data_IF_306529950366
#
_entry.id   IF_306529950366
#
_cell.length_a   1.000
_cell.length_b   1.000
_cell.length_c   1.000
_cell.angle_alpha   90.00
_cell.angle_beta   90.00
_cell.angle_gamma   90.00
#
_symmetry.space_group_name_H-M   'P 1'
#
loop_
_entity.id
_entity.type
_entity.pdbx_description
1 polymer ?
#
# COMPACT_ATOMS: atom_id res chain seq x y z
N UNK A 1 0.55 38.28 -34.36
CA UNK A 1 1.31 37.10 -33.68
C UNK A 1 0.98 36.79 -32.51
N UNK A 2 0.77 37.66 -31.35
CA UNK A 2 0.72 36.90 -30.46
C UNK A 2 -0.81 36.02 -29.72
N UNK A 3 -2.01 36.44 -31.07
CA UNK A 3 -3.01 35.84 -30.66
C UNK A 3 -2.94 34.32 -31.62
N UNK A 4 -2.18 34.28 -32.36
CA UNK A 4 -2.19 32.94 -33.21
C UNK A 4 -1.49 31.91 -32.05
N UNK A 5 -0.01 32.36 -31.38
CA UNK A 5 0.50 31.55 -30.45
C UNK A 5 -0.71 30.85 -29.42
N UNK A 6 -1.67 31.71 -28.85
CA UNK A 6 -2.40 31.31 -27.82
C UNK A 6 -3.60 30.19 -28.47
N UNK A 7 -3.98 30.35 -29.64
CA UNK A 7 -4.34 29.52 -30.29
C UNK A 7 -4.13 28.28 -30.57
N UNK A 8 -2.62 28.22 -30.95
CA UNK A 8 -2.05 27.02 -31.19
C UNK A 8 -1.38 26.39 -29.88
N UNK A 9 -1.31 26.78 -28.78
CA UNK A 9 -1.68 26.31 -27.94
C UNK A 9 -3.02 25.92 -26.63
N UNK A 10 -3.45 26.35 -26.99
CA UNK A 10 -4.74 25.87 -26.93
C UNK A 10 -5.56 24.85 -27.40
N UNK A 11 -5.17 24.51 -28.52
CA UNK A 11 -5.53 23.92 -29.74
C UNK A 11 -4.86 22.46 -29.52
N UNK A 12 -3.45 22.40 -28.88
CA UNK A 12 -2.64 21.72 -28.56
C UNK A 12 -3.14 21.04 -27.06
N UNK A 13 -3.63 22.11 -26.23
CA UNK A 13 -3.91 21.45 -24.88
C UNK A 13 -5.53 20.77 -24.91
N UNK A 14 -6.31 20.97 -26.20
CA UNK A 14 -7.81 20.38 -26.29
C UNK A 14 -7.50 18.78 -26.99
N UNK A 15 -6.44 19.17 -27.88
CA UNK A 15 -5.95 17.71 -28.56
C UNK A 15 -5.33 17.03 -27.47
N UNK A 16 -4.33 17.17 -26.62
CA UNK A 16 -3.44 16.93 -25.69
C UNK A 16 -4.93 16.11 -24.62
N UNK A 17 -5.50 16.45 -24.51
CA UNK A 17 -7.06 16.78 -23.65
C UNK A 17 -8.00 15.64 -24.15
N UNK A 18 -8.03 15.69 -25.36
CA UNK A 18 -8.54 15.06 -26.10
C UNK A 18 -8.46 13.51 -26.33
N UNK A 19 -6.97 13.31 -26.39
CA UNK A 19 -6.61 12.05 -26.67
C UNK A 19 -6.12 11.47 -25.13
N UNK A 20 -5.91 12.12 -23.88
CA UNK A 20 -6.29 11.53 -22.53
C UNK A 20 -7.76 11.12 -21.88
N UNK A 21 -8.49 11.80 -22.79
CA UNK A 21 -9.91 11.57 -22.29
C UNK A 21 -10.75 10.09 -23.31
N UNK A 22 -10.13 9.50 -24.19
CA UNK A 22 -10.68 8.78 -25.16
C UNK A 22 -10.26 7.37 -24.15
N UNK A 23 -9.40 7.18 -23.09
CA UNK A 23 -9.71 5.78 -22.05
C UNK A 23 -10.65 5.17 -21.77
N UNK A 24 -11.71 5.92 -21.54
CA UNK A 24 -12.99 4.71 -20.95
C UNK A 24 -13.34 4.31 -22.24
N UNK A 25 -13.37 4.40 -23.19
CA UNK A 25 -14.29 3.87 -24.40
C UNK A 25 -14.07 2.54 -25.12
N UNK A 26 -12.85 1.73 -24.31
CA UNK A 26 -12.85 0.53 -25.41
C UNK A 26 -12.25 -0.20 -24.18
N UNK A 27 -12.79 -0.45 -22.96
CA UNK A 27 -12.38 -1.82 -22.15
C UNK A 27 -13.55 -2.52 -21.66
N UNK A 28 -14.79 -2.20 -22.61
CA UNK A 28 -15.61 -2.82 -22.41
C UNK A 28 -15.79 -4.10 -23.71
N UNK A 29 -15.58 -5.51 -22.71
CA UNK A 29 -15.54 -6.28 -24.54
C UNK A 29 -16.50 -6.45 -25.47
N UNK A 30 -16.24 -6.58 -26.94
CA UNK A 30 -16.78 -6.68 -28.12
C UNK A 30 -18.77 -6.96 -27.58
N UNK A 31 -19.25 -7.99 -26.84
CA UNK A 31 -20.28 -8.39 -26.59
C UNK A 31 -20.51 -7.86 -25.43
N UNK A 32 -19.80 -7.31 -24.35
CA UNK A 32 -20.84 -6.58 -23.14
C UNK A 32 -21.26 -7.61 -22.30
N UNK A 33 -20.73 -8.99 -22.51
CA UNK A 33 -20.83 -10.06 -21.17
C UNK A 33 -19.14 -10.43 -20.27
N UNK A 34 -19.51 -10.34 -19.11
CA UNK A 34 -19.10 -10.56 -18.28
C UNK A 34 -16.95 -11.97 -18.61
N UNK A 35 -16.25 -11.29 -17.96
CA UNK A 35 -14.97 -12.57 -18.85
C UNK A 35 -15.53 -13.33 -18.09
N UNK A 36 -16.26 -14.07 -16.92
CA UNK A 36 -16.30 -15.13 -16.52
C UNK A 36 -18.11 -15.59 -16.02
N UNK A 37 -18.74 -15.15 -17.62
CA UNK A 37 -20.02 -15.37 -17.83
C UNK A 37 -20.31 -17.14 -17.99
N UNK A 38 -21.11 -17.77 -17.30
CA UNK A 38 -21.23 -19.58 -17.11
C UNK A 38 -21.74 -19.70 -18.53
N UNK A 39 -21.94 -19.15 -19.50
CA UNK A 39 -22.19 -19.80 -20.80
C UNK A 39 -21.38 -19.81 -21.74
N UNK A 40 -20.57 -18.44 -21.89
CA UNK A 40 -19.11 -17.91 -22.81
C UNK A 40 -18.19 -17.74 -21.96
N UNK A 41 -18.03 -17.91 -20.84
CA UNK A 41 -16.34 -16.96 -20.47
C UNK A 41 -15.23 -17.78 -19.96
N UNK A 42 -14.24 -17.49 -19.91
CA UNK A 42 -12.88 -17.79 -19.93
C UNK A 42 -13.08 -19.36 -19.21
N UNK A 43 -13.15 -19.37 -18.17
CA UNK A 43 -13.28 -20.05 -17.27
C UNK A 43 -13.88 -21.73 -18.11
N UNK A 44 -14.42 -21.82 -19.17
CA UNK A 44 -15.00 -22.92 -19.86
C UNK A 44 -13.93 -23.18 -20.88
N UNK A 45 -13.02 -22.43 -20.87
CA UNK A 45 -11.91 -23.25 -21.96
C UNK A 45 -11.21 -23.09 -23.11
N UNK A 46 -10.29 -23.63 -23.91
CA UNK A 46 -10.28 -23.25 -24.99
C UNK A 46 -11.20 -22.72 -26.40
N UNK A 47 -12.21 -23.88 -26.54
CA UNK A 47 -13.25 -23.35 -27.07
C UNK A 47 -13.96 -21.65 -26.94
N UNK A 48 -13.88 -21.08 -26.02
CA UNK A 48 -14.29 -19.86 -25.47
C UNK A 48 -13.20 -19.01 -25.83
N UNK A 49 -11.93 -19.63 -25.63
CA UNK A 49 -10.52 -18.51 -25.74
C UNK A 49 -9.92 -18.48 -26.85
N UNK A 50 -9.82 -19.09 -28.14
CA UNK A 50 -9.76 -18.95 -29.28
C UNK A 50 -10.70 -18.34 -30.32
N UNK A 51 -10.55 -18.19 -31.39
CA UNK A 51 -11.14 -17.44 -32.40
C UNK A 51 -12.23 -18.72 -32.90
N UNK A 52 -13.48 -18.86 -32.39
CA UNK A 52 -14.51 -19.69 -32.32
C UNK A 52 -15.53 -19.49 -33.57
N UNK A 53 -16.12 -20.51 -33.72
CA UNK A 53 -17.40 -20.62 -34.91
C UNK A 53 -18.11 -20.43 -33.97
N UNK A 54 -19.10 -20.00 -34.92
CA UNK A 54 -20.77 -19.75 -33.84
C UNK A 54 -21.31 -20.92 -34.94
N UNK A 55 -21.57 -21.83 -33.90
CA UNK A 55 -23.16 -23.05 -34.28
C UNK A 55 -24.68 -22.53 -34.27
N UNK A 56 -24.79 -21.83 -35.21
CA UNK A 56 -26.66 -21.88 -35.41
C UNK A 56 -26.49 -23.36 -35.87
N UNK A 57 -27.15 -24.68 -35.02
CA UNK A 57 -27.80 -25.38 -35.66
C UNK A 57 -28.93 -26.11 -34.32
N UNK A 58 -30.38 -26.01 -35.20
CA UNK A 58 -31.61 -26.63 -34.34
C UNK A 58 -31.08 -27.97 -33.84
N UNK A 59 -30.03 -28.68 -34.59
CA UNK A 59 -29.95 -29.78 -34.59
C UNK A 59 -28.05 -30.54 -34.14
N UNK A 60 -28.32 -30.87 -32.63
CA UNK A 60 -26.78 -32.27 -32.64
C UNK A 60 -27.13 -32.99 -33.22
N UNK A 61 -25.93 -33.37 -33.49
CA UNK A 61 -25.84 -34.87 -34.13
C UNK A 61 -25.58 -35.63 -33.27
N UNK A 62 -25.83 -36.92 -33.05
CA UNK A 62 -25.30 -37.25 -32.17
C UNK A 62 -23.74 -37.70 -31.54
N UNK A 63 -23.36 -37.05 -32.10
CA UNK A 63 -21.48 -37.04 -32.08
C UNK A 63 -21.01 -35.51 -31.91
N UNK A 64 -22.26 -34.51 -31.28
CA UNK A 64 -21.70 -32.95 -31.23
C UNK A 64 -21.07 -32.36 -32.35
N UNK A 65 -21.27 -33.44 -33.61
CA UNK A 65 -21.13 -32.45 -34.97
C UNK A 65 -22.13 -31.88 -35.71
N UNK A 66 -22.24 -30.58 -36.07
CA UNK A 66 -24.09 -29.99 -36.84
C UNK A 66 -23.53 -30.31 -38.17
N UNK A 67 -25.38 -31.07 -38.38
CA UNK A 67 -24.93 -31.63 -40.04
C UNK A 67 -25.36 -30.38 -41.17
N UNK A 68 -25.77 -28.86 -40.47
CA UNK A 68 -26.07 -27.66 -41.68
C UNK A 68 -25.31 -26.40 -41.37
N UNK A 69 -24.54 -26.17 -42.32
CA UNK A 69 -23.82 -24.91 -41.82
C UNK A 69 -24.37 -23.56 -42.07
N UNK A 70 -25.03 -23.27 -41.33
CA UNK A 70 -24.74 -21.75 -41.36
C UNK A 70 -23.51 -21.58 -40.57
N UNK A 71 -22.23 -21.60 -40.75
CA UNK A 71 -21.13 -21.21 -39.84
C UNK A 71 -20.90 -19.99 -40.14
N UNK A 72 -21.41 -19.25 -39.44
CA UNK A 72 -21.05 -17.64 -39.62
C UNK A 72 -19.68 -17.77 -38.67
N UNK A 73 -18.56 -17.48 -39.40
CA UNK A 73 -16.85 -17.15 -39.17
C UNK A 73 -17.25 -15.69 -38.65
N UNK A 74 -16.57 -15.64 -37.34
CA UNK A 74 -16.19 -14.15 -36.48
C UNK A 74 -14.84 -13.95 -37.58
N UNK A 75 -14.80 -14.57 -38.67
CA UNK A 75 -13.31 -14.32 -39.47
C UNK A 75 -13.43 -12.64 -39.91
N UNK A 76 -14.39 -11.71 -39.76
CA UNK A 76 -13.96 -10.34 -40.53
C UNK A 76 -13.18 -9.26 -39.29
N UNK A 77 -12.69 -9.83 -38.06
CA UNK A 77 -12.57 -9.45 -36.97
C UNK A 77 -11.62 -10.20 -35.97
N UNK A 78 -11.17 -11.58 -36.22
CA UNK A 78 -10.52 -12.40 -35.47
C UNK A 78 -10.57 -12.15 -33.71
N UNK A 79 -11.99 -12.68 -33.37
CA UNK A 79 -12.25 -12.18 -31.62
C UNK A 79 -12.86 -13.60 -31.20
N UNK A 80 -12.52 -13.88 -30.06
CA UNK A 80 -13.44 -14.85 -29.14
C UNK A 80 -14.46 -14.25 -28.17
N UNK A 81 -15.23 -15.56 -28.05
CA UNK A 81 -16.56 -15.57 -27.41
C UNK A 81 -16.43 -14.05 -26.26
N UNK A 82 -15.17 -14.16 -25.32
CA UNK A 82 -15.13 -13.54 -24.58
C UNK A 82 -14.76 -12.02 -24.47
N UNK A 83 -14.59 -11.92 -25.77
CA UNK A 83 -14.02 -10.61 -26.37
C UNK A 83 -12.55 -10.41 -25.66
N UNK A 84 -11.10 -9.73 -26.65
CA UNK A 84 -10.31 -9.64 -26.51
C UNK A 84 -9.56 -8.84 -25.06
N UNK A 85 -10.23 -8.11 -24.64
CA UNK A 85 -9.84 -7.17 -23.56
C UNK A 85 -9.98 -8.69 -22.16
N UNK A 86 -11.16 -9.62 -22.26
CA UNK A 86 -10.91 -10.54 -21.27
C UNK A 86 -9.26 -11.21 -21.40
N UNK A 87 -8.90 -12.05 -22.64
CA UNK A 87 -8.14 -13.07 -23.31
C UNK A 87 -6.63 -12.35 -22.55
N UNK A 88 -6.44 -11.09 -23.09
CA UNK A 88 -5.16 -10.36 -22.80
C UNK A 88 -5.23 -9.39 -21.31
N UNK A 89 -6.09 -10.01 -20.74
CA UNK A 89 -5.78 -9.06 -19.56
C UNK A 89 -4.99 -9.16 -18.53
N UNK A 90 -3.73 -9.35 -18.73
CA UNK A 90 -2.54 -10.19 -17.38
C UNK A 90 -2.98 -9.14 -15.80
N UNK A 91 -2.29 -8.21 -16.03
CA UNK A 91 -2.42 -7.28 -14.87
C UNK A 91 -3.82 -6.22 -14.93
N UNK A 92 -4.32 -6.09 -15.73
CA UNK A 92 -6.23 -5.82 -15.24
C UNK A 92 -7.01 -6.88 -14.58
N UNK A 93 -6.92 -7.87 -14.86
CA UNK A 93 -7.75 -8.81 -14.38
C UNK A 93 -7.08 -9.56 -13.16
N UNK A 94 -5.87 -8.80 -12.32
CA UNK A 94 -5.03 -9.35 -11.47
C UNK A 94 -6.02 -8.36 -10.17
N UNK A 95 -5.99 -9.35 -8.86
CA UNK A 95 -6.73 -8.58 -7.60
C UNK A 95 -5.35 -7.58 -6.62
N UNK A 96 -6.09 -6.36 -6.61
CA UNK A 96 -4.97 -5.73 -6.08
C UNK A 96 -4.56 -5.84 -4.67
N UNK A 97 -5.05 -7.15 -4.01
CA UNK A 97 -4.04 -7.42 -3.01
C UNK A 97 -2.82 -7.98 -3.09
N UNK A 98 -3.04 -8.84 -4.73
CA UNK A 98 -1.68 -9.16 -5.45
C UNK A 98 -0.69 -8.25 -5.64
N UNK A 99 -1.36 -6.74 -5.93
CA UNK A 99 -0.44 -5.90 -6.52
C UNK A 99 0.51 -4.81 -5.71
N UNK A 100 -0.88 -4.80 -4.70
CA UNK A 100 -0.37 -3.30 -3.66
C UNK A 100 0.07 -3.73 -2.33
N UNK A 101 -0.39 -4.82 -1.66
CA UNK A 101 -0.36 -5.43 -0.34
C UNK A 101 0.99 -5.10 0.23
N UNK A 102 1.90 -5.32 -0.41
CA UNK A 102 3.19 -5.23 -0.18
C UNK A 102 3.98 -3.60 0.45
N UNK A 103 3.66 -2.96 -0.86
CA UNK A 103 3.65 -1.49 -0.29
C UNK A 103 2.82 -0.64 0.67
N UNK A 104 1.65 -1.45 1.07
CA UNK A 104 0.73 -0.85 2.10
C UNK A 104 1.45 -1.93 3.95
N UNK A 105 2.47 -2.78 3.42
CA UNK A 105 3.03 -3.17 4.76
C UNK A 105 3.96 -2.19 4.90
N UNK A 106 4.78 -2.02 3.99
CA UNK A 106 5.85 -0.77 4.14
C UNK A 106 5.75 -0.12 4.58
N UNK A 107 4.47 1.04 4.14
CA UNK A 107 4.09 1.98 4.70
C UNK A 107 3.09 2.16 5.88
N UNK A 108 3.28 1.12 6.38
CA UNK A 108 2.36 0.75 7.88
C UNK A 108 3.42 0.38 8.99
N UNK A 109 4.84 -0.38 8.54
CA UNK A 109 5.49 -0.82 9.35
C UNK A 109 6.49 0.40 9.88
N UNK A 110 6.74 1.22 8.86
CA UNK A 110 7.48 2.70 8.63
C UNK A 110 6.64 3.74 9.76
N UNK A 111 5.47 3.76 9.52
CA UNK A 111 4.61 4.89 10.20
C UNK A 111 4.24 4.46 11.42
N UNK A 112 4.36 3.30 11.95
CA UNK A 112 3.72 2.14 13.21
C UNK A 112 5.26 2.75 14.19
N UNK A 113 6.50 2.00 13.75
CA UNK A 113 7.71 2.38 13.89
C UNK A 113 8.47 3.74 14.47
N UNK A 114 8.02 4.10 12.99
CA UNK A 114 8.52 6.05 13.13
C UNK A 114 7.45 6.21 14.31
N UNK A 115 6.84 6.72 14.59
CA UNK A 115 5.71 7.31 15.61
C UNK A 115 6.69 6.52 16.74
N UNK A 116 6.98 4.88 17.42
CA UNK A 116 7.89 4.78 17.99
C UNK A 116 8.96 5.34 18.35
N UNK A 117 9.73 5.16 17.25
CA UNK A 117 10.79 6.09 17.54
C UNK A 117 10.82 7.37 17.72
N UNK A 118 9.91 8.70 17.02
CA UNK A 118 10.44 9.63 17.68
C UNK A 118 9.84 10.02 19.03
N UNK A 119 8.78 9.15 19.80
CA UNK A 119 8.47 9.34 20.89
C UNK A 119 9.74 9.03 21.64
N UNK A 120 10.43 8.12 21.12
CA UNK A 120 11.53 7.58 22.39
C UNK A 120 12.90 9.05 22.23
N UNK A 121 12.59 9.06 21.21
CA UNK A 121 13.88 10.35 20.78
C UNK A 121 13.59 11.58 21.59
N UNK A 122 11.90 12.23 21.69
CA UNK A 122 11.85 12.96 22.40
C UNK A 122 11.80 12.36 23.74
N UNK A 123 11.74 11.30 24.43
CA UNK A 123 12.02 11.39 25.88
C UNK A 123 12.96 11.31 26.40
N UNK A 124 14.31 11.51 25.11
CA UNK A 124 15.32 11.07 25.65
C UNK A 124 15.90 12.48 25.67
N UNK A 125 15.70 13.48 24.65
CA UNK A 125 15.79 15.07 24.23
C UNK A 125 15.28 15.62 25.37
N UNK A 126 14.10 15.37 25.76
CA UNK A 126 13.33 16.25 27.38
C UNK A 126 14.51 15.68 28.29
N UNK A 127 14.84 14.55 28.69
CA UNK A 127 15.79 14.16 29.93
C UNK A 127 17.55 14.86 29.79
N UNK A 128 17.48 14.95 28.63
CA UNK A 128 18.72 15.87 28.55
C UNK A 128 18.78 17.56 28.60
N UNK A 129 17.77 17.45 28.39
CA UNK A 129 17.27 19.35 27.82
C UNK A 129 17.36 20.28 29.62
N UNK A 130 17.57 19.30 30.75
CA UNK A 130 17.78 19.68 32.21
C UNK A 130 15.94 20.12 32.71
N UNK A 131 15.02 19.98 31.95
CA UNK A 131 13.70 20.06 32.13
C UNK A 131 13.54 19.08 33.48
N UNK A 132 13.90 17.72 33.84
CA UNK A 132 14.17 17.25 34.89
C UNK A 132 15.23 17.43 35.95
N UNK A 133 15.39 18.86 36.36
CA UNK A 133 15.97 19.44 37.81
C UNK A 133 14.66 19.03 38.56
N UNK A 134 14.46 17.62 38.72
CA UNK A 134 13.61 17.23 40.18
C UNK A 134 14.44 15.81 40.06
N UNK A 135 16.05 15.73 40.73
CA UNK A 135 16.99 14.50 40.15
C UNK A 135 16.49 13.35 41.12
N UNK A 136 16.74 12.21 40.77
CA UNK A 136 17.66 11.34 41.05
C UNK A 136 19.08 11.56 40.58
N UNK A 137 19.73 11.71 42.21
CA UNK A 137 21.49 11.19 41.86
C UNK A 137 21.80 9.79 41.69
N UNK A 138 22.44 9.62 40.85
CA UNK A 138 23.50 8.19 40.68
C UNK A 138 24.34 7.91 41.78
N UNK A 139 23.63 6.96 42.93
CA UNK A 139 24.37 6.47 43.98
C UNK A 139 25.43 5.47 43.05
N UNK A 140 26.81 5.46 42.97
CA UNK A 140 27.71 4.47 42.72
C UNK A 140 27.91 3.37 43.88
N UNK A 141 26.98 2.75 44.12
CA UNK A 141 27.89 1.97 45.60
C UNK A 141 26.83 0.57 45.02
N UNK A 142 27.94 -0.52 44.87
CA UNK A 142 27.67 -2.28 45.68
C UNK A 142 26.80 -2.22 46.80
N UNK A 143 26.28 -3.00 46.81
CA UNK A 143 24.87 -3.89 48.05
C UNK A 143 24.51 -3.05 48.73
N UNK A 144 23.26 -3.35 48.24
CA UNK A 144 21.87 -2.60 49.11
C UNK A 144 20.70 -2.98 48.20
N UNK A 145 19.75 -3.82 48.51
CA UNK A 145 18.41 -4.16 47.73
C UNK A 145 18.06 -2.73 48.97
N UNK A 146 17.61 -1.47 48.16
CA UNK A 146 16.19 -0.33 48.58
C UNK A 146 17.09 0.62 47.39
N UNK A 147 16.19 0.83 46.65
CA UNK A 147 14.86 2.17 46.97
C UNK A 147 13.52 1.14 46.51
N UNK A 148 12.67 1.13 46.84
CA UNK A 148 11.09 0.91 46.53
C UNK A 148 10.82 2.39 47.39
N UNK A 149 9.78 3.50 47.01
CA UNK A 149 9.15 4.15 47.31
C UNK A 149 9.86 5.52 47.17
N UNK A 150 9.96 6.57 46.22
CA UNK A 150 9.53 8.02 46.26
C UNK A 150 8.66 7.37 44.87
N UNK A 151 7.14 7.18 45.07
CA UNK A 151 6.18 7.64 44.75
C UNK A 151 5.59 7.43 42.91
N UNK A 152 5.42 6.31 42.73
CA UNK A 152 4.50 5.67 41.52
C UNK A 152 4.05 6.36 40.60
N UNK A 153 4.17 7.78 40.62
CA UNK A 153 3.71 8.98 39.52
C UNK A 153 4.58 9.16 38.48
N UNK A 154 5.33 9.40 38.80
CA UNK A 154 6.67 10.29 38.14
C UNK A 154 7.16 9.36 36.65
N UNK A 155 7.09 10.13 35.71
CA UNK A 155 7.84 9.35 34.50
C UNK A 155 7.24 8.51 33.62
N UNK A 156 5.63 8.49 34.08
CA UNK A 156 4.55 7.88 33.03
C UNK A 156 4.49 9.15 32.14
N UNK A 157 4.25 8.45 30.71
CA UNK A 157 3.28 9.88 29.78
C UNK A 157 2.44 9.33 29.12
N UNK A 158 1.82 9.83 28.17
CA UNK A 158 0.70 9.59 27.13
C UNK A 158 1.14 10.57 25.69
N UNK A 159 1.01 9.57 24.87
CA UNK A 159 1.52 10.83 23.60
C UNK A 159 0.51 9.99 22.80
N UNK A 160 1.04 10.78 21.52
CA UNK A 160 -0.05 10.20 20.21
C UNK A 160 0.29 10.91 18.99
N UNK A 161 0.38 10.45 17.83
CA UNK A 161 1.06 10.80 16.47
C UNK A 161 -0.13 10.55 15.62
N UNK A 162 -0.09 11.45 14.60
CA UNK A 162 -0.72 11.22 13.32
C UNK A 162 -0.08 11.42 12.11
N UNK A 163 -0.70 10.75 11.32
CA UNK A 163 0.45 10.77 10.06
C UNK A 163 -0.44 10.85 8.65
N UNK A 164 0.37 11.65 7.74
CA UNK A 164 -0.60 11.53 6.58
C UNK A 164 0.62 11.20 5.77
N UNK A 165 0.20 10.50 4.43
CA UNK A 165 1.61 9.70 3.40
C UNK A 165 0.77 9.65 2.47
N UNK A 166 0.82 10.65 1.15
CA UNK A 166 1.06 10.27 -0.12
C UNK A 166 1.84 9.42 -0.60
N UNK A 167 1.36 8.27 -1.63
CA UNK A 167 1.98 7.52 -2.34
C UNK A 167 1.86 7.03 -3.31
N UNK A 168 3.21 6.38 -4.51
CA UNK A 168 2.14 6.81 -6.10
C UNK A 168 3.27 5.63 -6.54
N UNK A 169 2.76 4.98 -6.93
CA UNK A 169 3.74 4.00 -8.20
C UNK A 169 3.40 4.47 -9.45
N UNK A 170 4.26 4.75 -10.65
CA UNK A 170 4.17 5.32 -11.71
C UNK A 170 4.83 4.12 -13.05
N UNK A 171 5.35 3.43 -12.60
CA UNK A 171 5.22 1.91 -13.09
C UNK A 171 4.12 1.55 -14.81
N UNK A 172 5.06 2.11 -15.62
CA UNK A 172 4.20 1.76 -16.88
C UNK A 172 4.98 0.29 -17.96
N UNK A 173 4.41 -0.26 -18.32
CA UNK A 173 5.10 -1.17 -19.14
C UNK A 173 5.56 -0.63 -20.54
N UNK A 174 5.71 -1.02 -21.66
CA UNK A 174 6.42 -0.37 -22.68
C UNK A 174 5.72 -1.99 -23.66
N UNK A 175 4.79 -1.94 -24.19
CA UNK A 175 3.90 -3.14 -24.83
C UNK A 175 2.27 -2.98 -25.39
N UNK A 176 1.35 -2.56 -24.24
CA UNK A 176 -0.05 -2.92 -24.15
C UNK A 176 -0.58 -2.00 -23.76
N UNK A 177 -1.99 -1.53 -24.41
CA UNK A 177 -2.95 -0.37 -24.23
C UNK A 177 -3.66 -0.66 -23.08
N UNK A 178 -3.31 -1.21 -22.13
CA UNK A 178 -4.11 -2.04 -21.12
C UNK A 178 -2.96 -1.99 -19.49
N UNK A 179 -1.74 -2.64 -20.28
CA UNK A 179 -0.92 -2.97 -18.66
C UNK A 179 0.00 -2.20 -18.26
N UNK A 180 -0.01 -1.71 -16.75
CA UNK A 180 0.50 -0.88 -15.77
C UNK A 180 0.58 -1.29 -14.36
N UNK A 181 1.17 -1.09 -13.44
CA UNK A 181 1.48 -0.60 -11.88
C UNK A 181 1.18 0.27 -11.55
N UNK A 182 0.33 0.70 -12.36
CA UNK A 182 -0.09 2.37 -11.77
C UNK A 182 -0.99 2.22 -10.88
N UNK A 183 -0.72 2.86 -9.06
CA UNK A 183 -1.98 3.40 -8.36
C UNK A 183 -1.28 4.41 -7.69
N UNK A 184 -1.93 4.98 -7.24
CA UNK A 184 -2.06 6.27 -6.70
C UNK A 184 -3.02 6.60 -5.11
N UNK A 185 -2.47 6.87 -4.06
CA UNK A 185 -3.37 7.63 -3.10
C UNK A 185 -3.09 7.67 -1.83
N UNK A 186 -3.98 8.23 -1.14
CA UNK A 186 -3.43 8.50 0.80
C UNK A 186 -3.22 7.83 1.66
N UNK A 187 -2.02 7.36 2.39
CA UNK A 187 -2.66 7.20 3.81
C UNK A 187 -2.52 7.43 4.78
N UNK A 188 -3.21 7.33 5.59
CA UNK A 188 -3.43 7.92 7.06
C UNK A 188 -2.94 7.01 8.52
N UNK A 189 -2.12 7.53 9.20
CA UNK A 189 -2.00 6.54 10.72
C UNK A 189 -2.25 7.36 11.73
N UNK A 190 -2.25 6.37 12.80
CA UNK A 190 -2.48 7.26 14.06
C UNK A 190 -1.93 5.94 14.81
N UNK A 191 -0.91 6.96 15.74
CA UNK A 191 -0.64 6.04 17.20
C UNK A 191 -0.70 6.65 18.39
N UNK A 192 -1.73 5.77 19.60
CA UNK A 192 -1.52 6.45 20.81
C UNK A 192 -0.77 5.69 21.93
N UNK A 193 0.11 5.96 22.55
CA UNK A 193 0.64 4.78 23.70
C UNK A 193 1.09 5.65 24.85
N UNK A 194 0.91 4.77 25.91
CA UNK A 194 1.64 5.52 26.92
C UNK A 194 3.32 4.24 27.42
N UNK A 195 3.30 4.92 27.88
CA UNK A 195 4.75 4.79 28.70
C UNK A 195 5.58 5.20 30.11
N UNK A 196 6.34 4.28 30.72
CA UNK A 196 7.10 4.71 31.65
C UNK A 196 8.60 4.72 31.52
N UNK A 197 9.47 5.70 31.97
CA UNK A 197 10.42 5.45 32.10
C UNK A 197 10.89 5.33 33.87
N UNK A 198 12.15 4.48 33.52
CA UNK A 198 12.67 3.68 34.74
C UNK A 198 14.27 3.86 34.90
N UNK A 199 14.42 4.96 34.87
CA UNK A 199 15.62 5.57 34.95
C UNK A 199 16.35 5.60 33.75
N UNK A 200 17.39 4.79 32.54
CA UNK A 200 17.64 5.11 31.46
C UNK A 200 16.94 3.91 30.53
N UNK A 201 16.09 3.25 30.90
CA UNK A 201 15.12 2.09 30.37
C UNK A 201 13.74 3.65 30.11
N UNK A 202 13.12 2.99 29.01
CA UNK A 202 11.74 3.51 28.80
C UNK A 202 10.79 2.31 28.56
N UNK A 203 9.67 1.91 28.48
CA UNK A 203 8.96 0.76 28.61
C UNK A 203 7.62 1.41 28.69
N UNK A 204 6.89 0.98 27.10
CA UNK A 204 5.28 1.68 26.95
C UNK A 204 4.95 0.27 26.12
N UNK A 205 3.55 0.83 25.95
CA UNK A 205 2.12 0.15 25.16
C UNK A 205 1.81 1.15 24.20
N UNK A 206 1.54 1.14 22.95
CA UNK A 206 0.99 1.23 22.12
C UNK A 206 -0.17 0.48 21.26
N UNK A 207 -0.99 1.65 20.80
CA UNK A 207 -2.11 0.68 19.83
C UNK A 207 -2.20 1.88 18.31
N UNK A 208 -2.18 1.05 17.38
CA UNK A 208 -1.78 2.01 16.27
C UNK A 208 -2.51 1.51 14.95
N UNK A 209 -3.17 2.85 13.99
CA UNK A 209 -4.32 2.06 13.02
C UNK A 209 -3.69 2.85 12.15
N UNK A 210 -3.62 2.28 11.04
CA UNK A 210 -3.76 2.48 9.03
C UNK A 210 -4.81 2.69 8.07
N UNK A 211 -4.80 3.72 7.70
CA UNK A 211 -5.92 3.34 6.82
C UNK A 211 -5.64 4.37 5.20
N UNK A 212 -5.72 3.48 4.53
CA UNK A 212 -5.39 3.54 3.09
C UNK A 212 -6.28 3.41 2.09
N UNK A 213 -6.08 4.48 1.22
CA UNK A 213 -7.36 4.13 0.29
C UNK A 213 -6.47 4.83 -1.35
N UNK A 214 -6.67 3.90 -1.91
CA UNK A 214 -5.53 3.91 -3.75
C UNK A 214 -6.91 3.40 -4.16
N UNK A 215 -6.07 3.88 -5.60
CA UNK A 215 -7.18 3.66 -7.00
C UNK A 215 -5.82 3.38 -7.51
N UNK A 216 -6.61 2.13 -7.84
CA UNK A 216 -5.47 1.20 -9.57
C UNK A 216 -5.59 1.67 -10.66
N UNK A 217 -5.06 2.11 -11.04
CA UNK A 217 -4.83 2.53 -12.66
C UNK A 217 -5.06 1.44 -13.48
N UNK A 218 -4.45 0.40 -13.28
CA UNK A 218 -4.27 -0.70 -14.44
C UNK A 218 -5.42 -1.85 -14.41
N UNK A 219 -6.36 -1.41 -13.31
CA UNK A 219 -8.13 -2.66 -13.07
C UNK A 219 -8.67 -1.73 -13.13
N UNK A 220 -9.04 -0.05 -13.41
CA UNK A 220 -9.87 0.88 -12.86
C UNK A 220 -10.84 0.76 -11.73
N UNK A 221 -10.17 0.33 -10.53
CA UNK A 221 -9.93 -0.13 -9.41
C UNK A 221 -9.97 0.67 -8.36
N UNK A 222 -10.11 0.28 -6.70
CA UNK A 222 -9.70 0.48 -5.48
C UNK A 222 -9.02 -0.22 -4.66
N UNK A 223 -8.55 -0.35 -4.22
CA UNK A 223 -7.50 -0.84 -2.73
C UNK A 223 -7.97 -0.29 -1.20
N UNK A 224 -8.42 -0.52 -0.39
CA UNK A 224 -8.79 -0.30 0.82
C UNK A 224 -7.86 -0.74 1.58
N UNK A 225 -7.44 -0.87 2.64
CA UNK A 225 -6.70 -1.46 4.01
C UNK A 225 -7.22 -0.40 5.27
N UNK A 226 -7.38 -1.28 5.89
CA UNK A 226 -7.63 -0.58 7.70
C UNK A 226 -6.94 -1.79 8.27
N UNK A 227 -5.58 -1.44 8.88
CA UNK A 227 -4.52 -1.78 9.95
C UNK A 227 -5.05 -1.24 11.25
N UNK A 228 -5.19 -2.08 12.22
CA UNK A 228 -5.29 -1.86 13.57
C UNK A 228 -4.30 -2.79 14.35
N UNK A 229 -3.37 -2.28 15.08
CA UNK A 229 -2.52 -3.08 16.08
C UNK A 229 -2.34 -2.55 17.37
N UNK A 230 -1.80 -3.41 18.07
CA UNK A 230 -1.60 -3.28 19.73
C UNK A 230 0.27 -3.75 19.49
N UNK A 231 0.95 -3.34 20.02
CA UNK A 231 2.21 -3.42 20.60
C UNK A 231 2.94 -3.35 21.93
N UNK A 232 4.17 -3.43 22.39
CA UNK A 232 5.25 -3.11 23.26
C UNK A 232 6.38 -2.37 22.79
N UNK A 233 6.95 -1.86 23.30
CA UNK A 233 8.06 -1.12 23.05
C UNK A 233 9.24 -1.06 24.47
N UNK A 234 10.69 -1.20 24.08
CA UNK A 234 11.07 -0.68 25.34
C UNK A 234 12.43 -0.26 24.65
N UNK A 235 13.04 0.72 25.25
CA UNK A 235 14.48 1.42 24.88
C UNK A 235 14.60 1.68 26.22
N UNK A 236 16.74 1.60 25.51
CA UNK A 236 17.67 1.80 26.70
C UNK A 236 18.32 2.52 26.33
N UNK A 237 19.25 3.87 27.36
CA UNK A 237 20.00 5.04 26.96
C UNK A 237 21.12 5.00 27.87
N UNK A 238 22.19 4.52 27.31
CA UNK A 238 23.26 4.74 27.71
C UNK A 238 24.02 6.24 27.47
N UNK A 239 25.03 6.59 28.04
CA UNK A 239 25.48 7.91 27.51
C UNK A 239 25.80 8.60 26.38
N UNK A 240 26.02 7.23 25.55
CA UNK A 240 26.14 7.39 23.84
C UNK A 240 25.24 6.87 23.08
N UNK A 241 25.52 5.23 23.42
CA UNK A 241 24.12 4.87 23.14
C UNK A 241 23.02 4.64 23.02
N UNK A 242 21.94 4.27 22.34
CA UNK A 242 20.45 4.01 22.67
C UNK A 242 20.16 2.88 21.54
N UNK A 243 19.07 2.01 22.26
CA UNK A 243 18.75 0.53 21.79
C UNK A 243 17.27 0.84 22.01
N UNK A 244 16.77 0.59 20.77
CA UNK A 244 15.18 0.41 21.32
C UNK A 244 14.27 -0.58 20.40
N UNK A 245 13.50 -1.40 20.85
CA UNK A 245 12.92 -2.88 20.36
C UNK A 245 11.48 -2.17 20.53
N UNK A 246 10.55 -3.23 19.81
CA UNK A 246 9.59 -2.96 19.42
C UNK A 246 8.81 -4.12 18.76
N UNK A 247 7.34 -5.00 19.55
CA UNK A 247 7.20 -5.81 18.77
C UNK A 247 5.19 -5.45 18.69
N UNK A 248 4.49 -5.94 18.22
CA UNK A 248 3.65 -5.65 18.07
C UNK A 248 2.30 -6.74 17.08
N UNK A 249 1.00 -6.94 17.19
CA UNK A 249 0.29 -7.77 16.27
C UNK A 249 -1.27 -7.35 16.57
N UNK A 250 -1.76 -7.96 15.36
CA UNK A 250 -3.15 -6.83 15.01
C UNK A 250 -3.53 -7.61 13.80
N UNK A 251 -4.72 -6.83 13.23
CA UNK A 251 -5.96 -7.64 12.24
C UNK A 251 -5.89 -6.19 11.40
N UNK A 252 -5.93 -6.70 9.90
CA UNK A 252 -6.08 -5.78 8.63
C UNK A 252 -7.88 -6.49 8.50
N UNK A 253 -8.36 -5.20 8.07
CA UNK A 253 -9.38 -5.47 6.93
C UNK A 253 -8.97 -4.95 5.27
N UNK A 254 -9.38 -5.36 4.07
CA UNK A 254 -9.15 -5.33 3.18
C UNK A 254 -10.26 -5.25 2.17
N UNK A 255 -10.83 -4.33 1.42
CA UNK A 255 -11.74 -3.97 0.64
C UNK A 255 -11.13 -3.51 -0.72
N UNK A 256 -11.47 -4.56 -2.00
CA UNK A 256 -11.00 -4.24 -3.30
C UNK A 256 -11.74 -4.27 -4.27
N UNK A 257 -12.05 -3.35 -4.80
CA UNK A 257 -13.02 -3.43 -6.19
C UNK A 257 -11.81 -2.96 -7.67
N UNK A 258 -12.39 -3.22 -8.55
CA UNK A 258 -12.16 -3.78 -10.11
C UNK A 258 -12.95 -3.73 -11.03
N UNK A 259 -12.38 -3.54 -12.24
CA UNK A 259 -13.71 -3.38 -13.44
C UNK A 259 -13.69 -4.98 -13.82
N UNK A 260 -14.76 -5.31 -14.30
CA UNK A 260 -14.88 -6.54 -15.37
C UNK A 260 -14.64 -6.12 -16.53
N UNK A 261 -13.49 -6.47 -16.86
CA UNK A 261 -13.42 -6.08 -18.80
C UNK A 261 -14.42 -6.76 -19.77
N UNK A 262 -14.67 -7.85 -19.08
CA UNK A 262 -16.39 -7.92 -20.57
C UNK A 262 -17.32 -7.23 -20.49
N UNK A 263 -17.87 -6.72 -19.02
CA UNK A 263 -19.27 -5.80 -19.25
C UNK A 263 -19.07 -4.71 -18.37
N UNK A 264 -18.35 -4.08 -17.55
CA UNK A 264 -17.63 -2.86 -17.34
C UNK A 264 -18.10 -2.96 -15.71
N UNK A 265 -18.97 -3.67 -15.38
CA UNK A 265 -19.19 -4.14 -13.83
C UNK A 265 -18.29 -4.22 -12.87
N UNK A 266 -18.69 -3.57 -11.72
CA UNK A 266 -17.65 -3.43 -10.74
C UNK A 266 -17.65 -4.88 -10.20
N UNK A 267 -16.15 -5.65 -9.97
CA UNK A 267 -16.10 -6.93 -9.49
C UNK A 267 -15.60 -6.16 -7.74
N UNK A 268 -16.37 -6.45 -6.78
CA UNK A 268 -15.88 -6.46 -5.36
C UNK A 268 -15.50 -7.32 -4.49
N UNK A 269 -14.17 -7.63 -3.87
CA UNK A 269 -13.73 -8.26 -2.92
C UNK A 269 -13.75 -8.12 -1.47
N UNK A 270 -13.42 -8.62 -0.12
CA UNK A 270 -13.44 -8.52 0.82
C UNK A 270 -12.90 -9.76 1.69
N UNK A 271 -11.68 -9.48 2.29
CA UNK A 271 -10.75 -10.10 3.38
C UNK A 271 -9.91 -9.51 4.40
N UNK A 272 -10.16 -10.39 5.37
CA UNK A 272 -9.01 -10.13 6.11
C UNK A 272 -7.95 -10.36 6.80
N UNK A 273 -6.93 -9.80 7.15
CA UNK A 273 -5.48 -10.02 7.64
C UNK A 273 -4.79 -10.22 9.01
N UNK A 274 -4.45 -10.89 9.49
CA UNK A 274 -3.39 -11.37 10.82
C UNK A 274 -1.71 -10.42 10.48
N UNK A 275 -1.76 -9.82 11.17
CA UNK A 275 -1.04 -8.38 11.30
C UNK A 275 0.41 -8.93 12.67
N UNK A 276 1.45 -8.88 12.14
CA UNK A 276 2.80 -9.27 13.19
C UNK A 276 3.49 -8.08 12.47
N UNK A 277 4.54 -7.38 13.35
CA UNK A 277 5.49 -6.71 13.59
C UNK A 277 6.59 -6.40 14.11
N UNK A 278 7.78 -6.05 13.80
CA UNK A 278 8.90 -6.01 14.99
C UNK A 278 9.61 -5.20 14.40
N UNK A 279 10.63 -4.43 15.68
CA UNK A 279 11.97 -3.47 14.94
C UNK A 279 13.02 -3.33 15.99
N UNK A 280 13.76 -3.24 15.63
CA UNK A 280 15.21 -2.98 16.49
C UNK A 280 16.12 -1.40 15.79
N UNK A 281 16.23 -0.80 16.76
CA UNK A 281 17.19 0.63 16.37
C UNK A 281 17.85 0.73 17.42
N UNK A 282 19.03 1.48 16.93
CA UNK A 282 20.55 1.35 17.70
C UNK A 282 21.03 3.03 16.94
N UNK A 283 20.60 3.70 18.39
CA UNK A 283 21.39 5.46 17.81
C UNK A 283 22.35 5.69 18.46
N UNK A 284 23.43 6.66 18.34
CA UNK A 284 24.58 7.12 18.88
C UNK A 284 24.57 8.46 18.76
N UNK A 285 24.88 8.85 20.21
CA UNK A 285 23.98 10.54 19.60
C UNK A 285 25.59 11.32 20.45
N UNK A 286 25.73 12.27 19.81
CA UNK A 286 27.03 13.35 19.62
C UNK A 286 26.51 14.41 19.73
N UNK A 287 26.80 15.26 20.78
CA UNK A 287 26.29 16.91 21.13
C UNK A 287 27.54 17.21 21.33
N UNK A 288 27.62 18.55 20.60
CA UNK A 288 28.43 19.38 20.86
C UNK A 288 27.98 20.86 21.13
N UNK A 289 27.63 21.19 22.14
CA UNK A 289 27.11 22.46 22.24
C UNK A 289 25.63 22.44 22.13
N UNK A 290 24.93 23.74 21.32
CA UNK A 290 24.02 23.17 20.52
C UNK A 290 23.34 22.52 19.47
N UNK A 291 24.81 21.57 19.06
CA UNK A 291 24.47 21.01 18.00
C UNK A 291 24.56 19.36 18.27
N UNK A 292 23.33 18.47 17.74
CA UNK A 292 23.39 16.99 17.98
C UNK A 292 23.81 16.47 16.82
N UNK A 293 24.73 14.97 16.53
CA UNK A 293 24.12 14.53 15.78
C UNK A 293 24.47 13.14 16.18
N UNK A 294 23.02 12.05 15.18
CA UNK A 294 22.80 11.15 15.59
C UNK A 294 22.73 9.98 14.66
N UNK A 295 23.68 9.58 14.45
CA UNK A 295 23.67 8.09 13.06
C UNK A 295 22.69 7.22 14.05
N UNK A 296 22.56 6.48 13.21
CA UNK A 296 21.75 5.35 13.34
C UNK A 296 21.34 3.90 12.37
N UNK A 297 21.20 2.91 13.24
CA UNK A 297 21.15 2.08 12.53
C UNK A 297 19.56 1.48 12.97
N UNK A 298 18.44 0.65 11.85
CA UNK A 298 17.47 0.40 12.05
C UNK A 298 17.23 -1.11 11.16
N UNK A 299 16.10 -1.63 11.92
CA UNK A 299 16.12 -3.00 10.91
C UNK A 299 14.08 -3.12 11.93
N UNK A 300 13.60 -3.58 10.58
CA UNK A 300 12.32 -3.63 10.88
C UNK A 300 11.67 -4.54 10.33
N UNK A 301 10.75 -5.09 10.34
CA UNK A 301 9.56 -6.32 9.53
C UNK A 301 8.39 -5.98 10.08
N UNK A 302 7.37 -6.36 8.95
CA UNK A 302 5.85 -6.68 9.25
C UNK A 302 5.30 -8.06 8.26
N UNK A 303 4.69 -8.84 8.55
CA UNK A 303 4.17 -9.77 8.27
C UNK A 303 2.60 -9.57 7.97
N UNK A 304 2.15 -9.91 7.13
CA UNK A 304 0.64 -9.70 6.66
C UNK A 304 0.24 -10.53 5.80
N UNK A 305 -0.86 -11.92 6.91
CA UNK A 305 -1.33 -13.13 6.29
C UNK A 305 -2.47 -12.96 5.93
N UNK A 306 -3.17 -13.14 4.69
CA UNK A 306 -4.31 -12.34 4.12
C UNK A 306 -5.10 -13.47 3.95
N UNK A 307 -6.42 -13.30 4.30
CA UNK A 307 -6.90 -14.44 4.03
C UNK A 307 -7.64 -14.95 2.87
N UNK A 308 -7.86 -15.99 2.47
CA UNK A 308 -8.57 -16.40 1.38
C UNK A 308 -9.64 -15.99 1.21
N UNK A 309 -10.47 -15.72 0.21
CA UNK A 309 -11.41 -14.88 0.13
C UNK A 309 -12.11 -15.00 -1.22
N UNK A 310 -13.47 -14.44 -1.73
CA UNK A 310 -13.95 -14.63 -3.07
C UNK A 310 -14.31 -13.06 -4.22
N UNK A 311 -13.45 -13.11 -4.90
CA UNK A 311 -14.18 -11.73 -5.67
C UNK A 311 -15.80 -11.94 -6.44
N UNK A 312 -16.58 -11.41 -5.44
CA UNK A 312 -18.08 -11.26 -6.31
C UNK A 312 -18.29 -10.38 -7.78
N UNK A 313 -18.42 -11.40 -8.53
CA UNK A 313 -18.66 -11.02 -10.06
C UNK A 313 -20.58 -10.60 -10.12
N UNK A 314 -20.65 -9.49 -10.58
CA UNK A 314 -22.42 -8.99 -10.49
C UNK A 314 -22.65 -10.36 -11.91
N UNK A 315 -23.93 -10.83 -12.35
CA UNK A 315 -24.57 -11.45 -13.10
C UNK A 315 -24.42 -10.22 -14.08
N UNK A 316 -24.61 -11.05 -15.59
CA UNK A 316 -25.01 -10.30 -17.05
C UNK A 316 -26.53 -9.77 -17.31
N UNK A 317 -27.46 -10.22 -15.89
CA UNK A 317 -28.99 -10.48 -15.67
C UNK A 317 -29.29 -8.99 -16.64
N UNK A 318 -29.22 -7.79 -16.45
CA UNK A 318 -29.40 -6.46 -17.03
C UNK A 318 -28.77 -6.10 -18.00
N UNK A 319 -27.62 -6.38 -18.79
CA UNK A 319 -26.95 -6.24 -19.82
C UNK A 319 -27.76 -6.43 -20.71
N UNK A 320 -27.81 -5.19 -22.40
CA UNK A 320 -28.53 -5.97 -23.41
C UNK A 320 -26.86 -6.49 -24.05
N UNK A 321 -26.76 -7.45 -24.02
CA UNK A 321 -25.81 -8.58 -24.72
C UNK A 321 -26.04 -8.32 -26.29
N UNK A 322 -25.39 -7.38 -26.66
CA UNK A 322 -24.88 -6.88 -28.00
C UNK A 322 -24.16 -7.64 -28.98
N UNK A 323 -25.29 -8.59 -29.40
CA UNK A 323 -24.56 -9.76 -30.71
C UNK A 323 -25.65 -10.04 -31.75
N UNK A 324 -25.44 -8.99 -32.90
CA UNK A 324 -26.09 -9.03 -34.21
C UNK A 324 -26.71 -10.27 -34.17
N UNK A 325 -28.33 -10.46 -34.61
CA UNK A 325 -28.93 -11.81 -34.94
C UNK A 325 -28.80 -13.20 -34.45
N UNK A 326 -29.43 -13.48 -32.98
CA UNK A 326 -29.48 -14.96 -32.66
C UNK A 326 -28.21 -15.33 -32.04
N UNK A 327 -26.87 -14.83 -31.86
CA UNK A 327 -25.52 -14.98 -31.34
C UNK A 327 -26.04 -15.08 -29.77
N UNK A 328 -26.68 -14.09 -29.32
CA UNK A 328 -26.60 -14.19 -27.69
C UNK A 328 -28.21 -13.23 -27.21
N UNK A 329 -28.90 -13.86 -26.81
CA UNK A 329 -29.94 -13.16 -25.97
C UNK A 329 -30.70 -13.76 -25.15
N UNK A 330 -31.32 -13.13 -23.91
CA UNK A 330 -31.77 -13.13 -22.53
C UNK A 330 -32.24 -14.08 -22.52
N UNK A 331 -33.36 -14.56 -23.48
CA UNK A 331 -34.26 -15.61 -23.62
C UNK A 331 -33.82 -17.14 -23.68
N UNK A 332 -31.98 -17.14 -24.11
CA UNK A 332 -31.53 -18.41 -24.20
C UNK A 332 -30.23 -18.79 -23.89
N UNK A 333 -29.01 -17.97 -22.77
CA UNK A 333 -28.22 -17.70 -21.93
C UNK A 333 -28.38 -17.53 -20.90
N UNK A 334 -27.43 -18.61 -19.81
CA UNK A 334 -27.22 -18.33 -18.93
C UNK A 334 -26.34 -17.20 -18.35
N UNK A 335 -26.94 -16.04 -18.13
CA UNK A 335 -26.75 -14.89 -17.56
C UNK A 335 -26.01 -14.74 -16.11
N UNK A 336 -25.26 -16.13 -15.58
CA UNK A 336 -25.10 -15.84 -14.15
C UNK A 336 -23.37 -16.03 -14.84
N UNK A 337 -22.57 -15.29 -13.38
CA UNK A 337 -21.07 -15.44 -13.57
C UNK A 337 -20.47 -15.98 -12.46
N UNK A 338 -19.72 -16.95 -12.71
CA UNK A 338 -18.65 -17.38 -11.80
C UNK A 338 -17.48 -16.45 -11.37
N UNK A 339 -17.67 -16.51 -9.62
CA UNK A 339 -16.78 -15.75 -8.86
C UNK A 339 -15.15 -15.55 -9.32
N UNK A 340 -14.65 -15.38 -8.45
CA UNK A 340 -12.76 -15.01 -8.19
C UNK A 340 -13.11 -15.96 -7.45
N UNK A 341 -12.13 -16.89 -6.92
CA UNK A 341 -11.54 -17.58 -5.50
C UNK A 341 -10.19 -16.75 -5.65
N UNK A 342 -9.44 -16.07 -4.42
CA UNK A 342 -8.29 -15.53 -4.49
C UNK A 342 -7.90 -16.27 -3.19
N UNK A 343 -6.57 -17.26 -3.34
CA UNK A 343 -6.00 -18.17 -2.34
C UNK A 343 -5.02 -16.95 -1.08
N UNK A 344 -5.18 -17.51 -0.40
CA UNK A 344 -4.31 -17.00 1.03
C UNK A 344 -3.47 -16.39 0.24
N UNK A 345 -2.70 -15.92 0.75
CA UNK A 345 -1.19 -14.76 0.93
C UNK A 345 -0.82 -14.26 1.78
N UNK A 346 0.92 -14.74 2.29
CA UNK A 346 1.65 -14.07 2.94
C UNK A 346 2.61 -12.81 2.49
N UNK A 347 2.42 -11.98 2.95
CA UNK A 347 2.66 -10.64 2.51
C UNK A 347 3.89 -10.11 3.65
N UNK A 348 5.43 -10.14 3.53
CA UNK A 348 6.22 -9.70 4.39
C UNK A 348 6.63 -8.34 3.30
N UNK A 349 7.56 -7.59 4.87
CA UNK A 349 8.14 -6.45 3.85
C UNK A 349 9.40 -6.12 5.41
N UNK A 350 10.90 -5.93 4.90
CA UNK A 350 11.45 -6.19 5.92
C UNK A 350 12.33 -5.08 5.23
N UNK A 351 13.01 -4.05 5.83
CA UNK A 351 14.02 -2.59 6.23
C UNK A 351 14.95 -2.74 7.03
N UNK A 352 15.93 -2.72 6.35
CA UNK A 352 17.45 -2.51 7.19
C UNK A 352 17.80 -0.83 6.72
N UNK A 353 17.82 0.35 7.81
CA UNK A 353 18.04 1.53 7.58
C UNK A 353 19.17 1.98 8.21
N UNK A 354 20.15 2.56 7.41
CA UNK A 354 21.20 3.74 8.11
C UNK A 354 20.84 4.95 7.85
N UNK A 355 20.90 5.61 9.23
CA UNK A 355 20.57 7.15 8.98
C UNK A 355 21.11 8.20 9.82
N UNK A 356 21.13 8.85 9.68
CA UNK A 356 21.85 10.74 10.28
C UNK A 356 20.67 11.73 10.68
N UNK A 357 20.45 11.36 11.61
CA UNK A 357 19.56 12.82 12.14
C UNK A 357 20.35 14.37 12.64
N UNK A 358 20.61 15.13 12.38
CA UNK A 358 21.06 16.61 12.98
C UNK A 358 20.13 17.62 13.09
N UNK A 359 20.44 17.57 14.68
CA UNK A 359 19.81 18.92 15.59
C UNK A 359 19.96 19.74 16.21
N UNK A 360 19.68 20.90 16.32
CA UNK A 360 19.91 22.42 16.95
C UNK A 360 18.54 22.26 18.51
N UNK A 361 19.57 22.16 19.37
CA UNK A 361 19.13 22.40 20.55
C UNK A 361 19.22 23.92 20.68
N UNK A 362 17.41 25.21 20.57
CA UNK A 362 17.33 25.94 21.30
C UNK A 362 16.71 26.27 21.73
N UNK A 363 16.67 25.50 22.66
CA UNK A 363 15.66 25.18 24.22
C UNK A 363 14.78 25.39 24.39
N UNK A 364 13.23 25.41 24.16
CA UNK A 364 12.27 24.94 23.85
C UNK A 364 12.09 24.58 22.47
N UNK A 365 12.98 24.92 20.96
CA UNK A 365 12.46 24.27 20.24
C UNK A 365 13.90 23.30 19.49
N UNK A 366 13.96 22.31 18.79
CA UNK A 366 14.55 21.63 17.96
C UNK A 366 14.52 21.24 17.06
N UNK A 367 14.86 22.28 16.19
CA UNK A 367 14.93 21.71 14.56
C UNK A 367 15.58 20.42 14.36
N UNK A 368 15.29 19.78 13.19
CA UNK A 368 16.18 18.62 12.91
C UNK A 368 15.94 18.60 11.60
N UNK A 369 17.21 17.50 11.00
CA UNK A 369 17.10 17.40 9.57
C UNK A 369 17.29 15.51 9.62
N UNK A 370 16.79 14.73 8.99
CA UNK A 370 16.97 13.52 8.59
C UNK A 370 16.87 12.97 7.89
N UNK A 371 17.96 11.92 7.60
CA UNK A 371 19.06 11.45 6.13
C UNK A 371 18.82 10.30 6.45
N UNK A 372 17.81 9.37 5.88
CA UNK A 372 18.28 7.81 5.98
C UNK A 372 18.44 7.42 4.35
N UNK A 373 19.07 6.00 4.77
CA UNK A 373 19.23 5.04 3.15
C UNK A 373 18.78 3.69 3.93
N UNK A 374 17.47 3.27 2.90
CA UNK A 374 16.71 1.99 3.57
C UNK A 374 17.22 0.82 2.44
N UNK A 375 17.28 -0.40 2.46
CA UNK A 375 17.56 -1.68 2.04
C UNK A 375 16.11 -2.38 1.89
N UNK A 376 15.12 -2.68 1.49
CA UNK A 376 13.97 -3.16 1.17
C UNK A 376 13.82 -4.53 0.91
N UNK A 377 12.84 -5.39 1.29
CA UNK A 377 13.01 -6.70 0.74
C UNK A 377 11.66 -7.12 0.77
N UNK A 378 10.81 -6.55 -0.08
CA UNK A 378 8.68 -6.69 0.31
C UNK A 378 8.38 -7.13 -0.95
N UNK A 379 7.50 -8.33 -0.27
CA UNK A 379 6.69 -8.80 -1.32
C UNK A 379 6.41 -8.40 -2.33
N UNK A 380 6.86 -8.79 -3.38
CA UNK A 380 6.65 -8.57 -5.01
C UNK A 380 5.16 -8.68 -5.40
N UNK A 381 4.63 -7.95 -6.10
CA UNK A 381 4.01 -7.78 -7.12
C UNK A 381 3.42 -9.36 -7.92
N UNK A 382 2.35 -9.87 -7.86
CA UNK A 382 2.14 -11.22 -8.72
C UNK A 382 0.77 -10.98 -9.21
N UNK A 383 1.39 -11.03 -10.99
CA UNK A 383 -0.15 -10.91 -11.48
C UNK A 383 -0.67 -12.11 -12.29
N UNK A 384 -1.79 -12.07 -13.08
CA UNK A 384 -2.78 -13.43 -13.59
C UNK A 384 -1.69 -13.34 -14.88
N UNK A 385 -1.47 -14.75 -15.18
CA UNK A 385 -1.12 -15.08 -16.67
C UNK A 385 -2.22 -14.87 -17.83
N UNK A 386 -1.96 -14.20 -18.85
CA UNK A 386 -3.16 -13.83 -20.04
C UNK A 386 -3.71 -15.20 -20.26
N UNK A 387 -4.36 -15.04 -20.81
CA UNK A 387 -5.08 -16.35 -21.33
C UNK A 387 -4.88 -16.89 -23.14
N UNK A 388 -4.35 -15.59 -23.65
CA UNK A 388 -3.77 -15.67 -24.85
C UNK A 388 -2.52 -14.86 -24.57
N UNK A 389 -1.57 -14.90 -25.71
CA UNK A 389 -0.36 -14.79 -25.70
C UNK A 389 -0.25 -13.68 -26.63
N UNK A 390 -0.50 -12.58 -26.62
CA UNK A 390 -0.13 -11.06 -27.81
C UNK A 390 1.30 -10.83 -28.42
N UNK A 391 2.06 -11.54 -27.53
CA UNK A 391 3.51 -11.80 -28.43
C UNK A 391 5.01 -11.27 -27.27
N UNK A 392 4.62 -10.63 -26.42
CA UNK A 392 5.68 -10.23 -25.46
C UNK A 392 5.19 -10.89 -24.04
N UNK A 393 6.22 -11.86 -23.64
CA UNK A 393 6.56 -12.49 -22.47
C UNK A 393 6.80 -11.33 -21.43
N UNK A 394 7.03 -10.34 -21.28
CA UNK A 394 7.62 -8.68 -20.70
C UNK A 394 7.06 -7.96 -19.59
N UNK A 395 5.59 -8.38 -19.83
CA UNK A 395 4.81 -7.55 -19.42
C UNK A 395 4.39 -7.79 -18.12
N UNK A 396 5.28 -8.34 -16.99
CA UNK A 396 4.78 -8.71 -15.52
C UNK A 396 5.72 -8.32 -15.02
N UNK A 397 6.74 -7.09 -15.00
CA UNK A 397 7.93 -6.63 -13.80
C UNK A 397 7.58 -6.21 -12.94
N UNK A 398 7.02 -6.46 -11.97
CA UNK A 398 6.79 -6.03 -10.72
C UNK A 398 7.61 -4.91 -9.94
N UNK A 399 6.73 -4.29 -9.28
CA UNK A 399 7.85 -2.98 -8.86
C UNK A 399 8.55 -3.59 -7.55
N UNK A 400 9.69 -2.84 -7.98
CA UNK A 400 11.30 -3.31 -7.29
C UNK A 400 11.90 -2.26 -6.32
N UNK A 401 11.39 -2.46 -4.93
CA UNK A 401 11.35 -2.07 -3.82
C UNK A 401 12.58 -2.85 -3.30
N UNK A 402 13.94 -2.09 -3.74
CA UNK A 402 15.40 -2.99 -3.41
C UNK A 402 15.86 -1.67 -2.58
N UNK A 403 16.12 -0.50 -2.44
CA UNK A 403 16.66 0.32 -1.96
C UNK A 403 15.83 2.04 -2.73
N UNK A 404 15.66 2.96 -0.87
CA UNK A 404 15.33 4.06 -0.67
C UNK A 404 15.75 5.18 -0.53
N UNK A 405 15.99 6.02 -0.25
CA UNK A 405 16.61 7.49 0.86
C UNK A 405 15.44 8.02 1.12
N UNK A 406 16.02 8.47 2.42
CA UNK A 406 14.66 9.31 2.84
C UNK A 406 15.21 10.94 3.23
N UNK A 407 14.57 11.86 2.89
CA UNK A 407 15.38 13.14 3.04
C UNK A 407 14.07 13.83 4.09
N UNK A 408 14.16 13.63 5.32
CA UNK A 408 12.79 14.69 6.36
C UNK A 408 13.50 15.46 6.86
N UNK A 409 12.80 16.52 7.28
CA UNK A 409 12.78 17.30 8.64
C UNK A 409 11.61 17.54 9.48
N UNK A 410 12.02 18.84 10.60
CA UNK A 410 11.17 18.84 11.77
C UNK A 410 11.47 19.92 12.04
N UNK A 411 10.55 19.90 13.62
CA UNK A 411 10.87 20.77 14.62
C UNK A 411 10.06 20.20 15.97
N UNK A 412 10.76 19.57 17.28
CA UNK A 412 10.68 19.28 18.50
C UNK A 412 10.22 20.50 18.78
N UNK A 413 8.95 20.55 19.99
CA UNK A 413 8.84 21.80 20.98
C UNK A 413 8.59 21.03 22.03
N UNK A 414 8.49 21.65 23.48
CA UNK A 414 8.57 22.00 24.48
C UNK A 414 7.36 23.14 24.73
N UNK A 415 5.90 23.08 24.90
CA UNK A 415 5.13 23.72 25.44
C UNK A 415 5.41 24.44 27.18
N UNK A 416 5.52 23.04 27.59
CA UNK A 416 5.28 23.14 29.15
C UNK A 416 5.88 22.06 29.54
N UNK A 417 6.58 21.77 31.01
CA UNK A 417 7.39 21.26 31.59
C UNK A 417 6.68 19.21 31.63
N UNK A 418 5.14 19.46 31.15
CA UNK A 418 4.71 18.42 31.23
C UNK A 418 4.34 18.49 29.25
N UNK A 419 4.12 19.36 28.45
CA UNK A 419 3.45 19.28 26.83
C UNK A 419 4.81 19.40 26.37
N UNK A 420 4.83 19.01 25.50
CA UNK A 420 5.70 18.29 24.77
C UNK A 420 4.62 17.84 23.03
N UNK A 421 5.61 18.27 21.82
CA UNK A 421 5.45 17.84 20.94
C UNK A 421 6.37 18.12 19.57
N UNK A 422 6.47 17.58 18.57
CA UNK A 422 7.10 17.60 17.62
C UNK A 422 5.79 17.82 16.29
N UNK A 423 6.51 18.09 14.81
CA UNK A 423 5.81 18.51 13.54
C UNK A 423 6.96 17.60 12.56
N UNK A 424 7.01 16.91 11.63
CA UNK A 424 8.15 16.56 10.72
C UNK A 424 7.78 16.13 9.46
N UNK A 425 7.99 16.40 8.52
CA UNK A 425 7.52 16.26 6.80
C UNK A 425 8.90 15.78 6.05
N UNK A 426 9.03 14.69 4.91
CA UNK A 426 9.88 14.32 4.25
C UNK A 426 9.30 13.76 3.24
N UNK A 427 10.56 13.21 2.41
CA UNK A 427 9.98 12.22 0.95
C UNK A 427 10.88 11.21 0.91
N UNK A 428 10.40 9.32 0.61
CA UNK A 428 11.32 8.94 -0.21
C UNK A 428 11.15 8.78 -1.74
N UNK A 429 12.30 8.69 -1.54
CA UNK A 429 13.17 8.56 -2.79
C UNK A 429 14.16 7.30 -3.03
N UNK A 430 14.59 7.37 -4.62
CA UNK A 430 15.75 6.46 -5.49
C UNK A 430 14.64 5.61 -5.69
N UNK A 431 13.36 5.29 -5.69
CA UNK A 431 13.01 4.32 -6.39
C UNK A 431 12.63 4.89 -7.52
N UNK A 432 12.76 4.23 -8.87
CA UNK A 432 12.45 4.66 -10.11
C UNK A 432 10.87 4.62 -10.71
N UNK A 433 10.20 3.60 -9.60
CA UNK A 433 8.87 3.54 -9.92
C UNK A 433 8.20 3.85 -8.87
N UNK A 434 8.62 4.85 -7.71
CA UNK A 434 7.99 4.91 -6.37
C UNK A 434 8.56 6.22 -5.78
N UNK A 435 6.56 7.30 -5.96
CA UNK A 435 7.02 8.34 -5.09
C UNK A 435 6.19 8.41 -3.36
N UNK A 436 7.01 8.76 -2.73
CA UNK A 436 6.21 9.32 -0.84
C UNK A 436 6.32 10.48 -0.41
N UNK A 437 5.92 11.21 -0.30
CA UNK A 437 5.54 12.04 0.44
C UNK A 437 5.04 12.18 2.05
N UNK A 438 5.57 12.09 3.16
CA UNK A 438 4.45 12.08 4.13
C UNK A 438 4.76 13.41 5.24
N UNK A 439 3.48 13.61 6.00
CA UNK A 439 4.10 14.80 7.12
C UNK A 439 2.78 14.26 8.54
N UNK A 440 3.50 14.71 9.42
CA UNK A 440 3.27 13.66 10.60
C UNK A 440 3.52 14.88 12.27
N UNK A 441 2.48 14.51 13.16
CA UNK A 441 2.60 15.36 14.33
C UNK A 441 1.87 14.49 15.25
N UNK A 442 3.21 14.70 16.30
CA UNK A 442 3.03 14.33 17.80
C UNK A 442 2.83 15.38 18.65
N UNK A 443 2.45 14.89 20.18
CA UNK A 443 2.00 15.36 21.06
C UNK A 443 1.94 14.55 22.21
N UNK A 444 2.62 15.10 22.99
CA UNK A 444 3.33 13.80 24.82
C UNK A 444 2.72 15.31 26.31
N UNK A 445 2.04 14.22 26.77
CA UNK A 445 1.82 14.59 28.04
C UNK A 445 2.50 14.06 29.08
N UNK A 446 3.39 14.72 30.07
CA UNK A 446 4.11 14.17 30.61
C UNK A 446 3.89 13.95 32.22
N UNK A 447 3.49 13.14 32.95
CA UNK A 447 2.87 13.66 34.79
C UNK A 447 3.95 12.92 35.93
#
# INVERSE_FOLDING_TARGET
>A
MKLQRIFTVALVAVMALGLFGENKASAAGTYSISCKNDAYGMQLGDDYTQIAYVYNSPNKGANGTPTNAEQYLIQEFGQAYVGNDCLYAGAADTNGTAVVAGDVARVAVNAIVGAVSNRVDMAYAAQSSGASATGLSFSNQADGIAMSANGLVGGISLWADYGSTDMKNTQTFTGVRLDSNKYDGDTSSYSIGVDKSFGKALVGIVVSGLSTDLKTTFNDGTYKQDIDTYGIYAAYRTSMLQIDLGMGQGDSTINTTRRDLGNDKTITGKTNADVEYSNVRVVANFARGKFSLSPRLAYRTMSMDIDAFTDTRPSDDSSSVVGDGLLFSSSNATLTTTDDSIAARSVESETMEIGLNIAANLGKVVPFLDLSYSSEDTTKAAYKTEAGTDGTAADLAASNAENSYTIGGGVNFMLSNHLSGGIRAGSVNGRDDYEENYMSGSINLSF
#
